data_IF_699476133546
#
_entry.id   IF_699476133546
#
_cell.length_a   1.000
_cell.length_b   1.000
_cell.length_c   1.000
_cell.angle_alpha   90.00
_cell.angle_beta   90.00
_cell.angle_gamma   90.00
#
_symmetry.space_group_name_H-M   'P 1'
#
loop_
_entity.id
_entity.type
_entity.pdbx_description
1 polymer ?
#
# COMPACT_ATOMS: atom_id res chain seq x y z
N UNK A 1 -26.59 -14.59 11.07
CA UNK A 1 -25.99 -15.95 9.73
C UNK A 1 -25.95 -15.53 8.38
N UNK A 2 -25.26 -15.28 7.67
CA UNK A 2 -25.27 -14.84 6.38
C UNK A 2 -24.87 -16.07 5.86
N UNK A 3 -25.56 -17.34 5.43
CA UNK A 3 -24.83 -18.07 4.04
C UNK A 3 -24.48 -17.28 3.19
N UNK A 4 -23.29 -16.99 2.59
CA UNK A 4 -23.05 -16.76 1.59
C UNK A 4 -22.61 -17.89 0.52
N UNK A 5 -23.09 -17.71 -0.67
CA UNK A 5 -22.36 -19.00 -1.67
C UNK A 5 -20.74 -18.89 -1.07
N UNK A 6 -20.29 -20.07 -1.46
CA UNK A 6 -18.06 -20.14 -1.13
C UNK A 6 -17.72 -19.23 -1.80
N UNK A 7 -17.75 -18.08 -1.07
CA UNK A 7 -16.50 -16.54 -1.44
C UNK A 7 -15.06 -17.34 -1.44
N UNK A 8 -14.43 -17.41 -2.48
CA UNK A 8 -13.12 -17.19 -2.83
C UNK A 8 -12.61 -17.00 -1.45
N UNK A 9 -11.76 -17.39 -0.80
CA UNK A 9 -10.85 -17.07 0.43
C UNK A 9 -9.78 -16.42 -0.13
N UNK A 10 -9.56 -15.09 -0.20
CA UNK A 10 -8.66 -13.98 -0.57
C UNK A 10 -7.43 -13.98 0.44
N UNK A 11 -6.33 -14.62 0.05
CA UNK A 11 -4.98 -14.65 0.64
C UNK A 11 -4.17 -14.41 -0.03
N UNK A 12 -3.96 -12.80 -0.50
CA UNK A 12 -2.81 -11.59 -1.57
C UNK A 12 -1.74 -11.65 -0.91
N UNK A 13 -1.79 -12.15 0.92
CA UNK A 13 -0.51 -12.24 1.56
C UNK A 13 0.35 -13.65 1.66
N UNK A 14 -0.48 -14.32 2.16
CA UNK A 14 -0.07 -15.76 1.94
C UNK A 14 -0.33 -16.12 0.55
N UNK A 15 -0.29 -15.96 -0.58
CA UNK A 15 -0.03 -16.17 -2.35
C UNK A 15 -1.31 -17.00 -2.66
N UNK A 16 -2.25 -17.09 -2.63
CA UNK A 16 -3.05 -18.23 -2.49
C UNK A 16 -3.08 -17.98 -4.00
N UNK A 17 -2.58 -19.16 -4.72
CA UNK A 17 -2.59 -19.67 -5.97
C UNK A 17 -2.98 -20.90 -6.72
N UNK A 18 -3.38 -21.29 -7.41
CA UNK A 18 -4.01 -22.11 -8.72
C UNK A 18 -5.12 -22.78 -7.98
N UNK A 19 -6.32 -22.43 -8.31
CA UNK A 19 -7.72 -22.23 -7.83
C UNK A 19 -7.26 -22.93 -6.39
N UNK A 20 -6.85 -22.19 -5.47
CA UNK A 20 -6.41 -22.41 -4.16
C UNK A 20 -5.77 -23.96 -3.68
N UNK A 21 -4.91 -24.58 -4.59
CA UNK A 21 -4.08 -25.44 -4.31
C UNK A 21 -3.01 -25.55 -3.70
N UNK A 22 -1.95 -24.04 -3.54
CA UNK A 22 -0.48 -23.57 -3.42
C UNK A 22 -0.62 -22.70 -2.73
N UNK A 23 0.37 -22.02 -2.42
CA UNK A 23 0.38 -21.14 -1.82
C UNK A 23 1.95 -20.42 -1.99
N UNK A 24 1.98 -19.24 -3.35
CA UNK A 24 3.30 -18.54 -3.64
C UNK A 24 3.30 -17.14 -3.09
N UNK A 25 3.60 -16.67 -1.58
CA UNK A 25 3.35 -15.67 -1.10
C UNK A 25 4.30 -14.53 -2.22
N UNK A 26 3.81 -12.89 -2.23
CA UNK A 26 5.14 -11.87 -2.64
C UNK A 26 5.93 -11.93 -1.80
N UNK A 27 6.24 -12.16 -0.60
CA UNK A 27 7.69 -12.37 0.42
C UNK A 27 8.82 -13.26 0.23
N UNK A 28 8.76 -14.37 -0.70
CA UNK A 28 9.29 -15.07 -1.02
C UNK A 28 10.43 -14.57 -2.42
N UNK A 29 9.68 -13.78 -3.12
CA UNK A 29 10.32 -13.00 -4.28
C UNK A 29 10.92 -11.52 -3.15
N UNK A 30 10.58 -11.12 -2.59
CA UNK A 30 10.71 -9.56 -1.77
C UNK A 30 12.32 -10.73 -0.66
N UNK A 31 11.89 -11.56 -0.32
CA UNK A 31 13.06 -12.00 0.62
C UNK A 31 14.50 -12.25 -0.82
N UNK A 32 14.34 -13.33 -1.36
CA UNK A 32 15.36 -12.90 -2.92
C UNK A 32 16.02 -12.09 -3.08
N UNK A 33 15.08 -10.84 -3.45
CA UNK A 33 15.76 -9.34 -3.39
C UNK A 33 16.79 -8.50 -2.59
N UNK A 34 16.12 -8.55 -1.58
CA UNK A 34 16.71 -8.54 -0.35
C UNK A 34 17.87 -8.93 0.15
N UNK A 35 18.02 -10.19 0.05
CA UNK A 35 19.02 -11.75 0.04
C UNK A 35 20.01 -10.92 -0.82
N UNK A 36 19.58 -10.46 -2.27
CA UNK A 36 20.80 -10.36 -3.17
C UNK A 36 21.19 -8.99 -3.07
N UNK A 37 20.76 -8.47 -2.93
CA UNK A 37 20.88 -6.47 -2.64
C UNK A 37 21.79 -6.67 -1.55
N UNK A 38 21.70 -7.23 -0.65
CA UNK A 38 22.61 -7.12 0.87
C UNK A 38 23.60 -7.50 0.94
N UNK A 39 25.01 -7.19 1.37
CA UNK A 39 26.50 -7.91 1.22
C UNK A 39 26.26 -9.60 2.07
N UNK A 40 27.04 -10.61 1.42
CA UNK A 40 26.79 -11.95 1.59
C UNK A 40 27.13 -11.73 3.31
N UNK A 41 26.42 -12.45 4.00
CA UNK A 41 26.53 -12.80 5.40
C UNK A 41 25.66 -11.90 6.25
N UNK A 42 25.00 -10.93 5.74
CA UNK A 42 23.34 -10.07 6.20
C UNK A 42 22.98 -10.95 6.81
N UNK A 43 22.10 -10.60 7.92
CA UNK A 43 21.25 -11.11 8.62
C UNK A 43 20.08 -10.76 8.12
N UNK A 44 19.27 -11.11 6.72
CA UNK A 44 17.93 -10.77 6.08
C UNK A 44 16.93 -12.13 7.03
N UNK A 45 15.91 -11.09 7.63
CA UNK A 45 14.92 -12.16 8.28
C UNK A 45 13.54 -11.51 7.41
N UNK A 46 12.58 -12.44 6.67
CA UNK A 46 11.30 -11.98 6.61
C UNK A 46 10.15 -12.89 7.46
N UNK A 47 9.47 -12.26 7.91
CA UNK A 47 8.21 -13.20 8.74
C UNK A 47 7.10 -12.41 7.81
N UNK A 48 6.43 -13.62 7.01
CA UNK A 48 4.95 -14.20 6.48
C UNK A 48 3.98 -14.57 7.24
N UNK A 49 2.98 -13.21 7.85
CA UNK A 49 1.64 -13.32 8.43
C UNK A 49 0.77 -12.83 7.75
N UNK A 50 0.66 -13.34 6.81
CA UNK A 50 -0.74 -13.30 5.88
C UNK A 50 -1.86 -14.83 6.85
N UNK A 51 -2.91 -14.16 6.45
CA UNK A 51 -4.17 -14.93 6.82
C UNK A 51 -5.26 -14.95 5.67
N UNK A 52 -5.62 -16.11 5.09
CA UNK A 52 -6.59 -15.92 4.41
C UNK A 52 -7.82 -16.14 4.53
N UNK A 53 -8.80 -14.85 3.85
CA UNK A 53 -10.38 -14.35 4.19
C UNK A 53 -10.05 -13.35 5.69
N UNK A 54 -8.86 -13.35 5.70
CA UNK A 54 -9.04 -12.11 6.87
C UNK A 54 -9.41 -10.94 6.87
N UNK A 55 -10.57 -10.63 6.93
CA UNK A 55 -10.65 -8.74 7.03
C UNK A 55 -9.67 -7.84 8.29
N UNK A 56 -9.68 -6.44 7.72
CA UNK A 56 -9.30 -5.84 8.56
C UNK A 56 -10.13 -5.27 10.23
N UNK A 57 -11.22 -5.87 9.57
CA UNK A 57 -12.07 -5.15 11.03
C UNK A 57 -13.19 -6.41 10.99
N UNK A 58 -13.11 -7.12 12.31
CA UNK A 58 -12.60 -6.62 13.46
C UNK A 58 -11.29 -6.98 13.99
N UNK A 59 -10.60 -7.82 13.18
CA UNK A 59 -9.94 -9.40 13.75
C UNK A 59 -8.18 -8.74 13.27
N UNK A 60 -7.84 -8.23 12.00
CA UNK A 60 -6.25 -7.75 11.77
C UNK A 60 -5.89 -7.57 12.57
N UNK A 61 -5.97 -6.15 13.16
CA UNK A 61 -5.30 -5.31 14.30
C UNK A 61 -4.60 -6.15 15.26
N UNK A 62 -5.75 -6.56 16.10
CA UNK A 62 -4.96 -7.60 17.04
C UNK A 62 -4.17 -8.41 17.11
N UNK A 63 -4.23 -9.37 15.58
CA UNK A 63 -3.01 -9.81 15.17
C UNK A 63 -1.83 -9.28 15.11
N UNK A 64 -1.82 -8.56 14.19
CA UNK A 64 -0.80 -7.55 14.12
C UNK A 64 -0.22 -7.17 15.62
N UNK A 65 -0.79 -6.50 16.69
CA UNK A 65 -0.14 -6.45 17.61
C UNK A 65 0.19 -7.10 18.09
N UNK A 66 -0.02 -8.61 18.19
CA UNK A 66 0.89 -9.89 18.73
C UNK A 66 2.34 -9.68 18.37
N UNK A 67 2.19 -9.79 17.05
CA UNK A 67 3.32 -10.48 16.02
C UNK A 67 4.14 -9.64 16.30
N UNK A 68 3.72 -7.81 16.49
CA UNK A 68 4.66 -6.52 16.76
C UNK A 68 5.61 -6.65 18.05
N UNK A 69 4.61 -6.96 19.22
CA UNK A 69 5.08 -7.40 20.65
C UNK A 69 6.11 -8.90 20.30
N UNK A 70 5.91 -9.42 20.06
CA UNK A 70 6.55 -10.75 19.37
C UNK A 70 7.98 -10.20 19.29
N UNK A 71 8.00 -9.80 17.64
CA UNK A 71 9.33 -9.36 17.13
C UNK A 71 10.21 -8.59 18.12
N UNK A 72 9.45 -7.31 19.04
CA UNK A 72 10.54 -6.15 19.73
C UNK A 72 11.17 -7.68 20.93
N UNK A 73 10.32 -8.61 21.43
CA UNK A 73 10.97 -9.46 22.70
C UNK A 73 12.03 -10.64 21.99
N UNK A 74 11.78 -11.27 20.45
CA UNK A 74 12.49 -12.17 19.73
C UNK A 74 13.68 -11.39 19.20
N UNK A 75 14.25 -10.08 19.41
CA UNK A 75 15.50 -9.41 18.59
C UNK A 75 15.40 -8.30 18.08
N UNK A 76 14.22 -7.39 18.47
CA UNK A 76 13.99 -5.94 17.88
C UNK A 76 12.67 -5.91 17.62
N UNK A 77 12.61 -4.44 17.07
CA UNK A 77 11.13 -4.36 16.30
C UNK A 77 11.32 -4.93 15.07
N UNK A 78 10.54 -5.10 13.58
CA UNK A 78 10.94 -5.02 12.61
C UNK A 78 11.56 -3.89 11.93
N UNK A 79 12.40 -3.52 11.17
CA UNK A 79 12.92 -1.95 10.27
C UNK A 79 12.18 -1.59 9.03
N UNK A 80 11.09 -2.96 8.64
CA UNK A 80 10.04 -2.49 7.81
C UNK A 80 8.97 -3.66 7.89
N UNK A 81 7.43 -3.27 7.65
CA UNK A 81 6.78 -3.97 8.06
C UNK A 81 5.57 -3.34 6.69
N UNK A 82 5.33 -4.71 5.67
CA UNK A 82 4.23 -4.29 4.47
C UNK A 82 2.73 -4.90 5.08
N UNK A 83 2.11 -3.69 4.88
CA UNK A 83 0.71 -4.26 5.46
C UNK A 83 0.02 -4.31 3.88
N UNK A 84 -1.32 -4.98 4.01
CA UNK A 84 -2.25 -4.94 2.72
C UNK A 84 -3.50 -5.94 3.62
N UNK A 85 -4.44 -4.55 3.31
CA UNK A 85 -5.82 -5.08 4.29
C UNK A 85 -6.85 -4.30 3.52
N UNK A 86 -7.93 -4.83 3.62
CA UNK A 86 -9.36 -4.12 3.01
C UNK A 86 -9.78 -5.07 1.93
N UNK A 87 -9.23 -5.92 1.36
CA UNK A 87 -9.81 -6.72 0.30
C UNK A 87 -11.17 -7.58 1.04
N UNK A 88 -11.00 -8.48 1.60
CA UNK A 88 -12.29 -8.86 2.74
C UNK A 88 -13.23 -8.17 2.52
N UNK A 89 -12.30 -7.18 3.24
CA UNK A 89 -13.59 -6.41 3.81
C UNK A 89 -14.66 -5.48 2.73
N UNK A 90 -13.97 -4.82 1.57
CA UNK A 90 -14.66 -4.62 0.26
C UNK A 90 -15.71 -5.51 -0.20
N UNK A 91 -15.04 -6.72 -0.03
CA UNK A 91 -15.99 -8.07 -0.81
C UNK A 91 -17.10 -8.20 0.31
N UNK A 92 -17.07 -8.06 1.50
CA UNK A 92 -18.14 -8.39 2.19
C UNK A 92 -19.36 -7.30 2.46
N UNK A 93 -18.77 -6.35 1.54
CA UNK A 93 -19.37 -4.39 2.02
C UNK A 93 -19.48 -4.05 3.41
N UNK A 94 -18.24 -3.92 3.98
CA UNK A 94 -18.14 -3.09 4.79
C UNK A 94 -17.83 -1.63 4.61
N UNK A 95 -17.91 -1.00 5.71
CA UNK A 95 -18.42 0.14 5.69
C UNK A 95 -16.33 0.85 5.48
N UNK A 96 -16.10 1.44 4.33
CA UNK A 96 -14.97 1.70 3.76
C UNK A 96 -14.88 2.83 5.05
N UNK A 97 -15.24 3.84 5.32
CA UNK A 97 -14.61 4.37 6.50
C UNK A 97 -14.40 3.64 7.72
N UNK A 98 -14.76 3.08 8.14
CA UNK A 98 -14.33 1.57 9.40
C UNK A 98 -13.06 1.29 8.96
N UNK A 99 -13.41 0.53 7.86
CA UNK A 99 -11.76 0.18 7.00
C UNK A 99 -11.01 1.02 7.28
N UNK A 100 -10.53 2.03 6.83
CA UNK A 100 -9.92 3.21 6.53
C UNK A 100 -9.45 3.87 8.26
N UNK A 101 -10.13 3.66 8.93
CA UNK A 101 -9.84 4.46 10.59
C UNK A 101 -9.55 3.31 11.11
N UNK A 102 -9.74 1.82 11.26
CA UNK A 102 -8.81 0.50 11.74
C UNK A 102 -7.36 0.54 10.97
N UNK A 103 -7.16 0.83 9.33
CA UNK A 103 -5.72 0.77 8.84
C UNK A 103 -5.33 1.89 9.58
N UNK A 104 -5.84 3.44 9.80
CA UNK A 104 -4.73 4.12 10.07
C UNK A 104 -4.14 3.94 11.63
N UNK A 105 -5.22 2.83 12.60
CA UNK A 105 -5.16 3.26 13.50
C UNK A 105 -3.69 1.88 13.67
N UNK A 106 -3.16 0.85 12.72
CA UNK A 106 -2.89 0.15 12.51
C UNK A 106 -1.37 0.56 12.05
N UNK A 107 -1.23 1.69 11.21
CA UNK A 107 -0.52 2.44 10.62
C UNK A 107 0.43 3.35 11.86
N UNK A 108 -0.31 3.65 12.64
CA UNK A 108 0.25 4.56 13.64
C UNK A 108 1.07 3.31 14.62
N UNK A 109 -0.10 1.99 14.94
CA UNK A 109 0.79 1.18 15.56
C UNK A 109 2.06 0.48 15.09
N UNK A 110 2.10 0.14 13.93
CA UNK A 110 3.68 0.03 13.33
C UNK A 110 4.74 1.38 13.58
N UNK A 111 3.87 2.59 13.39
CA UNK A 111 4.81 2.91 13.87
C UNK A 111 5.25 3.21 15.02
N UNK A 112 4.97 3.22 15.91
CA UNK A 112 5.12 3.15 17.30
C UNK A 112 5.65 2.17 17.75
N UNK A 113 5.79 1.04 17.43
CA UNK A 113 6.60 -0.39 17.28
C UNK A 113 8.55 0.25 16.93
N UNK A 114 8.30 1.80 16.05
CA UNK A 114 9.73 1.60 15.63
C UNK A 114 9.99 1.15 14.09
N UNK A 115 9.16 0.74 13.34
CA UNK A 115 9.03 0.13 12.40
C UNK A 115 8.46 0.76 11.60
N UNK A 116 8.97 0.71 10.18
CA UNK A 116 8.63 1.77 8.89
C UNK A 116 7.74 1.09 8.16
N UNK A 117 7.17 1.37 7.55
CA UNK A 117 5.84 1.11 7.19
C UNK A 117 5.69 1.04 5.04
N UNK A 118 5.55 0.05 4.89
CA UNK A 118 5.02 -0.16 3.36
C UNK A 118 3.64 -0.39 3.16
N UNK A 119 2.56 0.57 2.94
CA UNK A 119 1.36 0.40 2.98
C UNK A 119 0.99 -0.12 1.53
N UNK A 120 -0.05 -0.84 1.12
CA UNK A 120 -0.53 -1.02 -0.10
C UNK A 120 -2.28 -1.09 -0.44
N UNK A 121 -2.81 -0.38 -1.48
CA UNK A 121 -3.36 -0.35 -1.85
C UNK A 121 -4.27 -1.62 -2.29
N UNK A 122 -5.66 -2.30 -2.26
CA UNK A 122 -5.99 -3.33 -3.12
C UNK A 122 -5.72 -3.74 -4.20
N UNK A 123 -4.82 -4.35 -4.82
CA UNK A 123 -4.97 -5.10 -5.70
C UNK A 123 -6.45 -4.98 -6.98
N UNK A 124 -6.82 -4.83 -7.80
CA UNK A 124 -7.71 -4.85 -9.03
C UNK A 124 -8.58 -6.45 -8.88
N UNK A 125 -10.09 -5.97 -8.41
CA UNK A 125 -11.10 -7.25 -8.78
C UNK A 125 -11.37 -7.13 -10.37
N UNK A 126 -10.86 -8.35 -10.91
CA UNK A 126 -11.29 -8.43 -12.20
C UNK A 126 -12.36 -8.83 -12.67
N UNK A 127 -13.26 -9.92 -11.46
CA UNK A 127 -14.53 -10.49 -11.37
C UNK A 127 -15.72 -9.46 -10.79
N UNK A 128 -16.31 -9.53 -11.52
CA UNK A 128 -17.41 -8.56 -11.77
C UNK A 128 -18.26 -8.19 -9.84
N UNK A 129 -18.05 -7.34 -9.30
CA UNK A 129 -18.42 -6.90 -8.01
C UNK A 129 -19.59 -6.11 -8.12
N UNK A 130 -21.04 -6.19 -7.29
CA UNK A 130 -22.72 -5.57 -7.26
C UNK A 130 -21.39 -3.77 -6.36
N UNK A 131 -22.67 -3.03 -6.96
CA UNK A 131 -22.25 -1.68 -6.41
C UNK A 131 -21.98 -1.23 -5.38
N UNK A 132 -22.21 -2.03 -4.26
CA UNK A 132 -21.36 -1.81 -2.66
C UNK A 132 -20.43 -2.13 -2.38
N UNK A 133 -19.89 -3.37 -3.11
CA UNK A 133 -18.56 -4.31 -3.01
C UNK A 133 -17.91 -3.12 -4.15
N UNK A 134 -18.28 -2.56 -5.11
CA UNK A 134 -17.06 -1.96 -5.91
C UNK A 134 -17.28 -0.32 -5.14
N UNK A 135 -17.82 0.12 -5.20
CA UNK A 135 -17.81 1.51 -4.18
C UNK A 135 -16.81 1.65 -2.65
N UNK A 136 -17.14 0.56 -2.08
CA UNK A 136 -16.12 0.29 -1.22
C UNK A 136 -14.96 -0.18 -1.42
N UNK A 137 -14.77 -0.98 -2.53
CA UNK A 137 -13.01 -1.09 -2.93
C UNK A 137 -12.62 0.46 -3.10
N UNK A 138 -13.41 1.13 -4.11
CA UNK A 138 -12.72 2.42 -4.67
C UNK A 138 -12.62 3.60 -3.90
N UNK A 139 -13.90 3.45 -2.82
CA UNK A 139 -13.46 4.31 -1.25
C UNK A 139 -12.36 3.90 -0.42
N UNK A 140 -11.97 2.73 -0.16
CA UNK A 140 -10.56 2.45 0.29
C UNK A 140 -9.61 2.47 -0.24
N UNK A 141 -9.11 2.79 -1.71
CA UNK A 141 -8.14 2.62 -2.25
C UNK A 141 -7.59 3.93 -2.35
N UNK A 142 -8.90 5.12 -2.63
CA UNK A 142 -9.19 6.67 -2.86
C UNK A 142 -8.57 7.09 -1.25
N UNK A 143 -8.92 6.79 -0.19
CA UNK A 143 -8.50 6.81 1.05
C UNK A 143 -7.34 6.81 1.42
N UNK A 144 -6.81 5.68 1.17
CA UNK A 144 -5.37 4.95 0.85
C UNK A 144 -4.62 6.00 0.63
N UNK A 145 -4.99 6.79 -0.99
CA UNK A 145 -4.19 6.98 -1.63
C UNK A 145 -3.65 8.81 -1.01
N UNK A 146 -5.19 9.39 -0.42
CA UNK A 146 -4.97 10.51 0.16
C UNK A 146 -4.00 10.52 1.57
N UNK A 147 -4.54 9.39 2.12
CA UNK A 147 -3.34 9.54 3.50
C UNK A 147 -1.84 9.38 3.22
N UNK A 148 -1.71 9.11 1.83
CA UNK A 148 0.01 9.18 1.75
C UNK A 148 0.80 10.44 0.97
N UNK A 149 -0.42 11.28 0.50
CA UNK A 149 -0.49 12.10 -0.41
C UNK A 149 0.53 12.96 0.72
N UNK A 150 1.56 13.98 0.25
CA UNK A 150 2.09 15.06 0.98
C UNK A 150 0.99 15.82 1.51
N UNK A 151 0.94 16.66 2.89
CA UNK A 151 0.30 17.48 3.08
C UNK A 151 0.35 18.38 2.17
N UNK A 152 -0.69 19.39 1.93
CA UNK A 152 -0.13 20.45 1.24
C UNK A 152 0.45 21.79 2.33
N UNK A 153 1.11 22.22 2.60
CA UNK A 153 1.87 23.59 3.33
C UNK A 153 0.75 24.17 3.87
N UNK A 154 0.35 24.46 4.74
CA UNK A 154 -0.39 24.84 5.55
C UNK A 154 -0.20 26.46 5.46
N UNK A 155 -0.73 27.33 4.46
CA UNK A 155 -1.24 28.58 3.94
C UNK A 155 -1.33 29.01 5.37
N UNK A 156 -0.30 29.82 5.65
CA UNK A 156 -0.10 30.70 7.00
C UNK A 156 -1.45 31.69 6.79
N UNK A 157 -2.51 31.64 8.01
CA UNK A 157 -3.36 32.93 8.25
C UNK A 157 -2.63 34.06 8.19
N UNK A 158 -2.19 34.75 7.59
CA UNK A 158 -1.90 36.24 8.06
C UNK A 158 -3.48 37.22 8.03
N UNK A 159 -3.82 37.29 9.02
CA UNK A 159 -4.51 38.61 9.68
C UNK A 159 -3.97 39.86 9.47
N UNK A 160 -5.28 40.19 8.75
CA UNK A 160 -4.24 41.94 8.12
C UNK A 160 -5.48 42.52 7.25
N UNK A 161 -6.06 42.96 7.86
CA UNK A 161 -7.21 44.30 7.16
C UNK A 161 -6.51 45.77 6.54
N UNK A 162 -6.21 45.93 5.25
CA UNK A 162 -5.90 47.57 5.07
C UNK A 162 -6.45 47.70 3.63
N UNK A 163 -6.80 48.39 3.31
CA UNK A 163 -7.92 48.97 1.60
C UNK A 163 -6.86 49.84 1.29
N UNK A 164 -6.34 49.90 -0.02
CA UNK A 164 -6.54 50.96 -1.14
C UNK A 164 -6.35 50.66 -2.23
N UNK A 165 -7.40 51.82 -3.31
CA UNK A 165 -7.25 51.26 -4.64
C UNK A 165 -5.94 52.43 -5.54
N UNK A 166 -5.25 52.17 -6.90
CA UNK A 166 -4.48 52.59 -7.60
C UNK A 166 -4.17 51.73 -9.00
N UNK A 167 -4.66 52.40 -10.22
CA UNK A 167 -4.77 52.40 -11.30
C UNK A 167 -2.97 51.74 -11.68
N UNK A 168 -3.60 51.38 -13.28
CA UNK A 168 -2.63 51.25 -14.32
C UNK A 168 -1.28 51.62 -14.89
N UNK A 169 -0.30 50.97 -15.59
CA UNK A 169 0.82 51.24 -16.30
C UNK A 169 1.79 50.41 -16.14
N UNK A 170 1.91 49.42 -17.64
CA UNK A 170 3.32 49.75 -18.36
C UNK A 170 4.50 48.32 -17.82
N UNK A 171 4.43 47.32 -18.86
CA UNK A 171 5.88 46.98 -19.25
C UNK A 171 7.52 47.42 -18.88
N UNK A 172 8.15 46.57 -18.51
CA UNK A 172 9.61 46.32 -19.10
C UNK A 172 9.97 45.09 -18.61
N UNK A 173 10.65 44.36 -18.96
CA UNK A 173 11.26 42.77 -19.27
C UNK A 173 12.68 42.94 -17.90
N UNK A 174 12.76 41.44 -18.21
CA UNK A 174 13.60 40.41 -17.22
C UNK A 174 12.88 39.31 -17.47
N UNK A 175 13.66 38.08 -17.58
CA UNK A 175 14.23 37.01 -17.06
C UNK A 175 12.66 35.89 -17.17
N UNK A 176 13.05 35.33 -18.19
CA UNK A 176 12.41 33.79 -18.29
C UNK A 176 13.23 33.15 -16.71
N UNK A 177 12.29 33.03 -15.72
CA UNK A 177 12.00 32.17 -14.84
C UNK A 177 11.96 30.97 -15.18
N UNK A 178 13.22 30.03 -15.28
CA UNK A 178 13.22 28.52 -15.88
C UNK A 178 12.25 27.86 -14.92
N UNK A 179 11.62 27.31 -15.11
CA UNK A 179 10.62 26.39 -13.94
C UNK A 179 11.31 24.93 -13.45
N UNK A 180 11.54 25.98 -12.12
CA UNK A 180 12.28 24.95 -10.80
C UNK A 180 11.18 23.72 -10.58
N UNK A 181 11.68 23.11 -11.22
CA UNK A 181 11.24 21.83 -11.12
C UNK A 181 11.97 21.50 -9.85
N UNK A 182 10.83 21.60 -8.81
CA UNK A 182 11.40 21.42 -7.13
C UNK A 182 9.98 20.46 -6.66
N UNK A 183 9.28 19.81 -7.25
CA UNK A 183 8.18 18.89 -6.68
C UNK A 183 9.12 17.84 -5.56
N UNK A 184 9.81 17.85 -4.54
CA UNK A 184 10.41 16.90 -3.66
C UNK A 184 9.91 17.02 -2.77
N UNK A 185 7.96 16.43 -2.38
CA UNK A 185 7.32 16.32 -1.80
C UNK A 185 7.33 15.22 -0.79
N UNK A 186 8.58 15.40 0.36
CA UNK A 186 8.84 14.38 1.21
C UNK A 186 7.67 13.80 2.23
N UNK A 187 7.02 12.73 1.77
CA UNK A 187 5.95 11.68 2.91
C UNK A 187 6.69 11.95 4.39
N UNK A 188 6.31 11.56 5.18
CA UNK A 188 6.35 11.02 6.23
C UNK A 188 7.47 10.44 6.60
N UNK A 189 8.59 10.68 7.37
CA UNK A 189 9.66 9.79 7.43
C UNK A 189 9.76 8.33 7.56
N UNK A 190 9.53 6.99 6.38
CA UNK A 190 9.64 6.11 6.80
C UNK A 190 8.10 5.36 6.68
N UNK A 191 7.42 5.92 5.69
CA UNK A 191 6.18 5.51 5.35
C UNK A 191 5.90 5.45 3.70
N UNK A 192 5.63 4.47 3.23
CA UNK A 192 5.86 4.47 1.67
C UNK A 192 4.51 3.35 1.44
N UNK A 193 3.76 3.87 0.39
CA UNK A 193 2.63 3.22 -0.31
C UNK A 193 2.56 2.40 -1.87
N UNK A 194 2.49 1.62 -1.78
CA UNK A 194 2.79 0.21 -3.24
C UNK A 194 1.19 0.79 -3.81
N UNK A 195 1.03 1.02 -4.66
CA UNK A 195 -0.06 1.08 -5.30
C UNK A 195 -0.90 0.08 -6.43
N UNK A 196 -0.73 -1.07 -5.79
CA UNK A 196 -1.42 -2.58 -6.51
C UNK A 196 -2.35 -2.22 -7.57
N UNK A 197 -3.40 -1.44 -7.19
CA UNK A 197 -4.52 -1.08 -8.32
C UNK A 197 -4.02 -0.74 -9.58
N UNK A 198 -3.15 0.21 -9.32
CA UNK A 198 -2.48 1.00 -10.61
C UNK A 198 -1.76 0.19 -10.91
N UNK A 199 -0.60 -0.48 -10.23
CA UNK A 199 0.55 -1.35 -10.86
C UNK A 199 -0.42 -3.00 -11.64
N UNK A 200 -1.28 -3.53 -11.43
CA UNK A 200 -1.70 -4.65 -11.56
C UNK A 200 -2.91 -4.36 -12.97
N UNK A 201 -3.60 -3.05 -13.13
CA UNK A 201 -4.51 -3.47 -13.86
C UNK A 201 -4.69 -3.22 -14.86
N UNK A 202 -5.74 -4.09 -15.39
CA UNK A 202 -5.20 -4.61 -17.38
C UNK A 202 -4.67 -3.24 -18.01
N UNK A 203 -5.09 -1.85 -17.96
CA UNK A 203 -4.70 -0.67 -18.29
C UNK A 203 -3.08 -0.45 -18.11
N UNK A 204 -2.68 -1.35 -17.53
CA UNK A 204 -1.50 -0.84 -17.00
C UNK A 204 -0.31 -1.83 -17.77
N UNK A 205 -1.21 -3.08 -17.29
CA UNK A 205 -0.44 -4.55 -17.95
C UNK A 205 -0.16 -4.75 -19.78
N UNK A 206 -1.39 -4.17 -20.23
CA UNK A 206 -1.43 -5.01 -21.54
C UNK A 206 -1.95 -6.49 -21.32
N UNK A 207 -2.50 -6.79 -22.46
CA UNK A 207 -2.59 -8.46 -22.49
C UNK A 207 -2.43 -9.57 -22.06
N UNK A 208 -0.61 -9.37 -22.60
CA UNK A 208 -0.30 -10.43 -22.83
C UNK A 208 0.56 -10.70 -21.33
N UNK A 209 0.72 -9.56 -20.56
CA UNK A 209 1.28 -9.25 -19.16
C UNK A 209 -0.08 -9.96 -18.12
N UNK A 210 -1.16 -9.50 -18.43
CA UNK A 210 -2.17 -9.50 -17.64
C UNK A 210 -2.63 -11.17 -17.20
N UNK A 211 -2.32 -11.67 -18.61
CA UNK A 211 -2.89 -13.24 -18.99
C UNK A 211 -1.43 -13.95 -17.67
N UNK A 212 -0.52 -13.48 -17.89
CA UNK A 212 0.53 -13.97 -17.24
C UNK A 212 0.85 -13.98 -15.60
N UNK A 213 0.02 -12.26 -15.66
CA UNK A 213 0.16 -12.44 -14.05
C UNK A 213 -1.17 -13.05 -13.14
N UNK A 214 -2.55 -12.74 -13.84
CA UNK A 214 -3.35 -13.06 -13.28
C UNK A 214 -3.66 -14.73 -13.20
N UNK A 215 -4.05 -15.30 -12.19
CA UNK A 215 -4.61 -16.60 -12.26
C UNK A 215 -6.16 -17.14 -12.48
N UNK A 216 -6.74 -16.29 -11.87
CA UNK A 216 -7.90 -15.87 -12.30
C UNK A 216 -8.46 -14.72 -12.43
N UNK A 217 -9.81 -14.23 -11.99
CA UNK A 217 -10.42 -12.93 -12.04
C UNK A 217 -10.31 -12.07 -10.24
N UNK A 218 -9.56 -13.08 -9.62
CA UNK A 218 -9.16 -12.37 -8.20
C UNK A 218 -7.69 -12.44 -7.83
N UNK A 219 -7.35 -14.01 -8.35
CA UNK A 219 -5.99 -14.27 -7.37
C UNK A 219 -4.63 -14.20 -8.84
N UNK A 220 -3.63 -13.99 -8.59
CA UNK A 220 -2.86 -14.04 -8.86
C UNK A 220 -2.19 -15.34 -9.06
N UNK A 221 -1.36 -15.33 -10.29
CA UNK A 221 -0.55 -16.17 -10.36
C UNK A 221 0.68 -16.47 -9.86
N UNK A 222 1.86 -17.59 -9.35
CA UNK A 222 3.15 -17.38 -8.76
C UNK A 222 4.41 -16.26 -9.35
N UNK A 223 4.24 -16.20 -10.83
CA UNK A 223 4.65 -14.51 -11.56
C UNK A 223 4.45 -13.35 -11.13
N UNK A 224 2.77 -13.43 -11.13
CA UNK A 224 2.00 -11.98 -10.17
C UNK A 224 2.40 -11.71 -8.78
N UNK A 225 2.26 -12.82 -7.74
CA UNK A 225 3.14 -12.55 -6.70
C UNK A 225 4.42 -12.69 -6.89
N UNK A 226 5.67 -12.64 -7.61
CA UNK A 226 6.58 -12.09 -8.12
C UNK A 226 6.73 -11.43 -8.47
N UNK A 227 5.81 -10.28 -9.14
CA UNK A 227 5.71 -9.07 -9.52
C UNK A 227 5.69 -8.29 -8.63
N UNK A 228 4.76 -8.43 -7.80
CA UNK A 228 4.53 -7.62 -6.28
C UNK A 228 5.26 -8.12 -5.25
N UNK A 229 6.23 -8.76 -5.56
CA UNK A 229 7.84 -8.70 -4.78
C UNK A 229 8.26 -7.78 -5.14
N UNK A 230 8.76 -7.99 -6.73
CA UNK A 230 9.44 -6.79 -7.01
C UNK A 230 9.20 -5.51 -7.06
N UNK A 231 8.32 -5.51 -6.93
CA UNK A 231 7.66 -3.80 -6.81
C UNK A 231 7.48 -3.17 -5.39
N UNK A 232 7.36 -4.12 -4.59
CA UNK A 232 8.10 -3.65 -3.15
C UNK A 232 8.94 -3.35 -2.99
N UNK A 233 9.82 -4.08 -3.55
CA UNK A 233 11.20 -4.39 -3.36
C UNK A 233 12.09 -2.94 -4.01
N UNK A 234 11.53 -2.67 -5.01
CA UNK A 234 12.44 -1.55 -5.56
C UNK A 234 11.42 -0.37 -4.83
N UNK A 235 10.24 -0.12 -4.31
CA UNK A 235 9.96 0.92 -3.67
C UNK A 235 10.69 1.18 -2.24
N UNK A 236 11.19 -0.19 -1.57
CA UNK A 236 12.37 -0.48 -0.26
C UNK A 236 13.52 0.24 -0.64
N UNK A 237 14.17 -0.29 -2.19
CA UNK A 237 15.40 0.13 -2.44
C UNK A 237 15.99 1.18 -2.17
N UNK A 238 15.95 1.83 -2.29
CA UNK A 238 16.36 4.00 -2.17
C UNK A 238 16.52 3.79 -0.83
N UNK A 239 15.92 2.91 0.20
CA UNK A 239 15.28 3.75 1.79
C UNK A 239 16.47 2.63 2.78
N UNK A 240 16.78 1.35 1.90
CA UNK A 240 18.00 0.40 2.61
C UNK A 240 19.09 0.62 3.03
N UNK A 241 19.40 1.89 2.49
CA UNK A 241 20.94 2.60 2.67
C UNK A 241 21.90 1.98 2.38
N UNK A 242 21.83 1.11 1.39
CA UNK A 242 22.93 0.17 0.72
C UNK A 242 23.51 1.05 -0.04
N UNK A 243 24.93 1.62 0.01
CA UNK A 243 26.03 2.09 -0.53
C UNK A 243 26.89 1.23 -1.20
#
# INVERSE_FOLDING_TARGET
>A
MCALPPTPILSLTEGYCLDGRRFHPYSIRLEEQLRGAFPRGSRIFVDQQGRSGEPVVPNMRERLSRALVRAASDGGPFDWVCLLGGTNDAICGADAAEVLEALDKMHAEISSSGARLVAMTLPPFLAPLGDAERRAFYEINSGLRQRFLPSAPLRGTVAGAGAALGAAGADSGGEREEAAVSGVLQPPEGRLLVDLEALLSPAALGPAEAARLWDDEVHLTPDGYGFVGDRIFEALLPHLGLR
#
